data_IF_854189975510
#
_entry.id   IF_854189975510
#
_cell.length_a   1.000
_cell.length_b   1.000
_cell.length_c   1.000
_cell.angle_alpha   90.00
_cell.angle_beta   90.00
_cell.angle_gamma   90.00
#
_symmetry.space_group_name_H-M   'P 1'
#
loop_
_entity.id
_entity.type
_entity.pdbx_description
1 polymer ?
#
# COMPACT_ATOMS: atom_id res chain seq x y z
N UNK A 1 -25.76 -0.10 6.56
CA UNK A 1 -25.48 -1.04 5.42
C UNK A 1 -23.93 -1.10 5.66
N UNK A 2 -23.14 -2.41 5.45
CA UNK A 2 -21.78 -2.96 5.57
C UNK A 2 -21.39 -3.17 4.62
N UNK A 3 -20.06 -2.46 4.56
CA UNK A 3 -19.17 -2.16 3.11
C UNK A 3 -17.87 -2.60 3.53
N UNK A 4 -17.13 -3.57 3.29
CA UNK A 4 -16.13 -4.47 2.67
C UNK A 4 -15.29 -3.06 1.36
N UNK A 5 -13.90 -2.71 2.09
CA UNK A 5 -13.27 -1.59 1.69
C UNK A 5 -11.81 -2.12 1.30
N UNK A 6 -11.22 -2.37 0.19
CA UNK A 6 -10.06 -2.71 0.19
C UNK A 6 -9.50 -2.05 -1.25
N UNK A 7 -8.31 -1.73 -0.92
CA UNK A 7 -7.43 -1.00 -2.31
C UNK A 7 -6.24 -1.35 -2.96
N UNK A 8 -5.22 -0.79 -3.86
CA UNK A 8 -4.13 -1.11 -3.99
C UNK A 8 -3.18 -2.52 -3.98
N UNK A 9 -3.87 -3.67 -4.42
CA UNK A 9 -3.36 -5.17 -4.24
C UNK A 9 -2.18 -5.40 -5.19
N UNK A 10 -1.93 -4.22 -6.37
CA UNK A 10 -0.77 -4.48 -7.09
C UNK A 10 -0.37 -5.99 -7.49
N UNK A 11 -0.94 -6.50 -7.85
CA UNK A 11 -0.71 -8.15 -8.59
C UNK A 11 0.40 -7.64 -9.73
N UNK A 12 1.11 -8.29 -9.04
CA UNK A 12 2.45 -8.75 -10.00
C UNK A 12 3.52 -9.92 -9.56
N UNK A 13 4.18 -10.25 -10.60
CA UNK A 13 5.25 -11.47 -10.71
C UNK A 13 6.32 -10.90 -10.00
N UNK A 14 6.84 -10.34 -8.98
CA UNK A 14 7.77 -9.60 -8.36
C UNK A 14 8.97 -10.67 -8.62
N UNK A 15 10.15 -10.10 -9.15
CA UNK A 15 11.09 -10.93 -8.64
C UNK A 15 12.07 -10.80 -7.63
N UNK A 16 11.93 -9.92 -6.82
CA UNK A 16 12.56 -9.52 -5.26
C UNK A 16 11.62 -10.73 -4.43
N UNK A 17 12.15 -11.49 -3.93
CA UNK A 17 12.10 -12.61 -2.60
C UNK A 17 10.89 -12.96 -3.26
N UNK A 18 10.60 -13.64 -4.51
CA UNK A 18 9.96 -14.44 -5.41
C UNK A 18 10.45 -16.23 -5.50
N UNK A 19 9.53 -16.87 -5.04
CA UNK A 19 9.70 -18.36 -5.88
C UNK A 19 8.91 -18.54 -6.66
N UNK A 20 8.98 -19.69 -7.48
CA UNK A 20 7.82 -20.38 -8.50
C UNK A 20 7.51 -21.71 -7.10
N UNK A 21 6.00 -21.93 -7.12
CA UNK A 21 5.24 -22.62 -6.27
C UNK A 21 4.09 -23.20 -6.96
N UNK A 22 3.68 -24.19 -6.34
CA UNK A 22 2.30 -24.54 -7.18
C UNK A 22 1.38 -24.44 -5.78
N UNK A 23 0.13 -23.95 -6.07
CA UNK A 23 -1.11 -23.69 -5.32
C UNK A 23 -2.18 -24.84 -5.99
N UNK A 24 -2.55 -25.76 -5.45
CA UNK A 24 -3.66 -26.45 -5.79
C UNK A 24 -5.01 -26.47 -5.43
N UNK A 25 -5.60 -25.48 -4.69
CA UNK A 25 -6.87 -25.47 -4.35
C UNK A 25 -7.45 -24.64 -5.81
N UNK A 26 -6.71 -23.83 -6.70
CA UNK A 26 -7.16 -23.46 -7.83
C UNK A 26 -6.37 -23.51 -8.95
N UNK A 27 -5.54 -24.80 -8.70
CA UNK A 27 -4.44 -25.17 -9.86
C UNK A 27 -3.75 -24.17 -10.47
N UNK A 28 -3.08 -23.49 -9.78
CA UNK A 28 -1.95 -22.52 -9.96
C UNK A 28 -0.61 -23.08 -10.33
N UNK A 29 -0.30 -23.61 -11.06
CA UNK A 29 1.04 -24.30 -11.63
C UNK A 29 2.02 -23.22 -11.93
N UNK A 30 2.97 -23.31 -11.17
CA UNK A 30 4.29 -22.28 -11.54
C UNK A 30 3.86 -21.28 -11.23
N UNK A 31 3.44 -20.67 -10.71
CA UNK A 31 2.89 -19.12 -9.96
C UNK A 31 4.50 -18.76 -9.34
N UNK A 32 4.22 -17.31 -9.71
CA UNK A 32 5.14 -16.54 -8.72
C UNK A 32 4.67 -16.62 -7.27
N UNK A 33 5.51 -16.52 -6.05
CA UNK A 33 4.79 -16.47 -5.04
C UNK A 33 4.43 -15.75 -4.23
N UNK A 34 4.86 -14.51 -4.68
CA UNK A 34 4.32 -12.84 -4.80
C UNK A 34 2.98 -12.63 -4.77
N UNK A 35 2.88 -13.29 -6.19
CA UNK A 35 1.45 -13.13 -7.03
C UNK A 35 0.58 -14.20 -5.90
N UNK A 36 1.06 -15.33 -5.82
CA UNK A 36 -0.16 -15.88 -5.00
C UNK A 36 -0.40 -14.97 -3.30
N UNK A 37 0.39 -14.65 -2.97
CA UNK A 37 0.22 -13.34 -1.55
C UNK A 37 -0.91 -12.57 -2.13
N UNK A 38 -0.79 -12.29 -3.09
CA UNK A 38 -1.77 -11.45 -3.34
C UNK A 38 -3.23 -11.81 -4.55
N UNK A 39 -2.95 -12.99 -4.27
CA UNK A 39 -4.61 -13.90 -4.69
C UNK A 39 -4.78 -14.59 -3.65
N UNK A 40 -4.28 -14.59 -2.10
CA UNK A 40 -4.30 -15.21 -0.97
C UNK A 40 -5.42 -14.08 -0.42
N UNK A 41 -4.99 -12.79 -0.53
CA UNK A 41 -5.98 -11.89 0.05
C UNK A 41 -7.34 -11.76 -0.52
N UNK A 42 -7.85 -12.37 -1.88
CA UNK A 42 -9.15 -12.52 -1.99
C UNK A 42 -9.41 -13.52 -1.19
N UNK A 43 -8.79 -14.67 -0.74
CA UNK A 43 -9.35 -16.11 -0.05
C UNK A 43 -9.89 -15.35 0.97
N UNK A 44 -9.13 -14.84 1.39
CA UNK A 44 -9.53 -13.62 3.25
C UNK A 44 -10.16 -13.40 3.17
N UNK A 45 -10.71 -12.32 1.93
CA UNK A 45 -11.71 -12.11 1.89
C UNK A 45 -13.45 -12.62 2.15
N UNK A 46 -12.88 -14.06 1.21
CA UNK A 46 -13.68 -14.53 0.75
C UNK A 46 -14.41 -15.46 2.29
N UNK A 47 -13.17 -15.53 3.19
CA UNK A 47 -13.24 -16.28 4.76
C UNK A 47 -14.32 -15.40 5.21
N UNK A 48 -13.51 -13.68 5.31
CA UNK A 48 -14.32 -13.15 6.33
C UNK A 48 -15.39 -12.71 5.95
N UNK A 49 -16.00 -12.50 4.81
CA UNK A 49 -17.70 -12.85 4.27
C UNK A 49 -18.33 -14.28 4.92
N UNK A 50 -17.77 -15.00 4.59
CA UNK A 50 -18.67 -16.23 5.42
C UNK A 50 -19.26 -16.20 6.69
N UNK A 51 -19.15 -15.46 7.69
CA UNK A 51 -19.28 -15.06 9.31
C UNK A 51 -20.24 -14.01 9.06
N UNK A 52 -19.13 -12.95 7.81
CA UNK A 52 -19.78 -11.43 8.41
C UNK A 52 -20.57 -10.54 6.65
N UNK A 53 -21.57 -10.88 6.25
CA UNK A 53 -21.99 -10.68 5.30
C UNK A 53 -21.96 -9.28 5.26
N UNK A 54 -21.98 -8.38 4.46
CA UNK A 54 -21.53 -7.28 3.85
C UNK A 54 -22.75 -6.82 2.60
N UNK A 55 -23.16 -5.79 2.53
CA UNK A 55 -24.50 -5.33 1.24
C UNK A 55 -23.60 -4.81 0.39
N UNK A 56 -21.74 -3.94 0.01
CA UNK A 56 -21.05 -3.95 -1.04
C UNK A 56 -20.00 -4.00 -0.62
N UNK A 57 -19.20 -4.18 -2.06
CA UNK A 57 -18.26 -4.19 -1.67
C UNK A 57 -17.04 -3.27 -2.51
N UNK A 58 -16.20 -2.23 -2.15
CA UNK A 58 -15.68 -1.45 -3.14
C UNK A 58 -14.51 -1.80 -2.97
N UNK A 59 -13.57 -2.01 -4.10
CA UNK A 59 -12.13 -1.72 -4.34
C UNK A 59 -11.64 -0.08 -4.81
N UNK A 60 -10.60 0.16 -4.23
CA UNK A 60 -10.41 1.58 -3.99
C UNK A 60 -9.48 1.49 -5.53
N UNK A 61 -9.12 1.00 -6.50
CA UNK A 61 -8.10 1.00 -7.56
C UNK A 61 -6.80 0.13 -7.20
N UNK A 62 -5.84 0.42 -8.20
CA UNK A 62 -4.58 -0.25 -8.67
C UNK A 62 -4.52 -1.90 -8.25
N UNK A 63 -5.39 -2.67 -9.07
CA UNK A 63 -5.72 -3.83 -8.85
C UNK A 63 -4.05 -4.10 -9.13
N UNK A 64 -3.44 -3.79 -10.51
CA UNK A 64 -2.51 -4.38 -11.57
C UNK A 64 -1.34 -3.82 -11.00
N UNK A 65 0.07 -3.70 -10.92
CA UNK A 65 1.48 -3.40 -10.48
C UNK A 65 1.61 -2.37 -11.85
N UNK A 66 1.69 -2.70 -12.75
CA UNK A 66 2.69 -2.13 -14.06
C UNK A 66 1.21 -2.00 -15.08
N UNK A 67 1.21 -0.64 -15.76
CA UNK A 67 0.68 0.51 -16.80
C UNK A 67 0.83 -0.70 -17.82
N UNK A 68 -0.12 -0.60 -18.79
CA UNK A 68 -0.14 -0.92 -20.02
C UNK A 68 0.24 -2.49 -20.47
N UNK A 69 1.04 -3.03 -19.85
CA UNK A 69 1.62 -4.61 -19.75
C UNK A 69 0.63 -5.14 -18.69
N UNK A 70 0.13 -6.14 -19.17
CA UNK A 70 -0.50 -7.45 -17.87
C UNK A 70 0.10 -8.70 -18.36
N UNK A 71 0.59 -8.96 -17.80
CA UNK A 71 0.95 -10.61 -17.71
C UNK A 71 0.01 -11.62 -17.36
N UNK A 72 -0.59 -12.59 -18.33
CA UNK A 72 -1.30 -13.68 -18.56
C UNK A 72 -1.53 -14.14 -17.58
N UNK A 73 -0.40 -14.67 -16.72
CA UNK A 73 -0.62 -15.42 -15.13
C UNK A 73 -1.15 -14.27 -14.33
N UNK A 74 -0.70 -13.16 -14.20
CA UNK A 74 -1.60 -11.85 -13.60
C UNK A 74 -2.80 -11.80 -13.48
N UNK A 75 -3.41 -11.48 -15.10
CA UNK A 75 -5.01 -11.44 -15.41
C UNK A 75 -4.88 -12.77 -14.76
N UNK A 76 -4.81 -13.54 -14.85
CA UNK A 76 -5.56 -14.79 -14.48
C UNK A 76 -5.76 -14.97 -13.18
N UNK A 77 -4.70 -14.94 -11.93
CA UNK A 77 -4.87 -14.33 -10.62
C UNK A 77 -5.90 -13.13 -10.75
N UNK A 78 -6.14 -12.14 -11.08
CA UNK A 78 -7.03 -11.05 -11.07
C UNK A 78 -8.36 -11.54 -11.22
N UNK A 79 -8.36 -12.48 -12.12
CA UNK A 79 -9.94 -13.09 -12.80
C UNK A 79 -10.57 -13.82 -11.85
N UNK A 80 -9.86 -14.88 -11.76
CA UNK A 80 -9.96 -16.06 -10.65
C UNK A 80 -10.34 -15.05 -9.06
N UNK A 81 -9.56 -14.15 -8.73
CA UNK A 81 -9.82 -13.76 -7.55
C UNK A 81 -11.00 -12.85 -7.43
N UNK A 82 -11.48 -12.04 -8.13
CA UNK A 82 -12.56 -11.79 -8.59
C UNK A 82 -14.15 -12.34 -8.89
N UNK A 83 -13.57 -13.44 -9.52
CA UNK A 83 -14.52 -14.45 -9.59
C UNK A 83 -15.06 -15.21 -8.55
N UNK A 84 -14.09 -15.61 -7.84
CA UNK A 84 -14.31 -16.40 -6.44
C UNK A 84 -15.03 -15.04 -5.27
N UNK A 85 -15.11 -14.00 -5.20
CA UNK A 85 -15.60 -12.83 -4.83
C UNK A 85 -16.74 -13.03 -4.91
N UNK A 86 -16.98 -12.84 -6.04
CA UNK A 86 -18.67 -12.74 -6.85
C UNK A 86 -19.18 -13.77 -6.88
N UNK A 87 -18.96 -15.08 -6.68
CA UNK A 87 -19.26 -16.55 -6.74
C UNK A 87 -19.35 -16.99 -5.11
N UNK A 88 -19.55 -15.73 -4.09
CA UNK A 88 -19.94 -15.86 -3.15
C UNK A 88 -21.27 -15.92 -2.85
N UNK A 89 -21.95 -16.95 -2.51
CA UNK A 89 -23.56 -16.75 -2.88
C UNK A 89 -24.35 -16.89 -2.12
N UNK A 90 -24.11 -16.60 -0.64
CA UNK A 90 -24.83 -17.15 0.83
C UNK A 90 -25.72 -15.65 1.10
N UNK A 91 -25.50 -14.65 0.14
CA UNK A 91 -26.08 -13.24 0.45
C UNK A 91 -25.43 -12.36 -1.11
N UNK A 92 -26.11 -12.01 -1.27
CA UNK A 92 -26.22 -10.73 -2.57
C UNK A 92 -25.55 -9.82 -2.07
N UNK A 93 -24.52 -9.10 -2.90
CA UNK A 93 -23.83 -7.44 -2.45
C UNK A 93 -23.95 -6.92 -3.56
N UNK A 94 -23.40 -5.92 -3.92
CA UNK A 94 -23.11 -5.24 -4.82
C UNK A 94 -21.26 -5.07 -5.15
N UNK A 95 -20.53 -4.94 -6.32
CA UNK A 95 -19.24 -4.76 -5.72
C UNK A 95 -18.91 -3.57 -6.87
N UNK A 96 -18.26 -3.10 -6.33
CA UNK A 96 -17.67 -1.61 -7.05
C UNK A 96 -16.55 -1.42 -7.30
N UNK A 97 -15.55 -1.38 -8.20
CA UNK A 97 -14.16 -1.08 -8.40
C UNK A 97 -13.93 0.53 -9.45
N UNK A 98 -12.89 1.44 -8.89
CA UNK A 98 -12.26 2.30 -9.33
C UNK A 98 -11.17 1.64 -9.85
N UNK A 99 -10.69 2.58 -11.10
CA UNK A 99 -9.94 2.13 -11.78
C UNK A 99 -8.53 3.35 -11.72
N UNK A 100 -7.63 2.76 -10.74
CA UNK A 100 -6.47 3.28 -10.18
C UNK A 100 -5.16 3.76 -11.29
N UNK A 101 -4.36 4.32 -10.74
CA UNK A 101 -3.55 5.35 -11.86
C UNK A 101 -2.68 3.86 -12.54
N UNK A 102 -2.27 2.79 -11.67
CA UNK A 102 -1.40 1.56 -12.18
C UNK A 102 -2.29 0.91 -13.50
N UNK A 103 -3.43 1.08 -12.86
CA UNK A 103 -4.95 -0.27 -13.99
C UNK A 103 -4.86 0.76 -15.52
N UNK A 104 -4.56 1.84 -15.85
CA UNK A 104 -4.18 2.37 -16.60
C UNK A 104 -3.30 1.62 -17.83
N UNK A 105 -3.69 1.84 -18.90
CA UNK A 105 -3.04 1.32 -20.14
C UNK A 105 -1.16 2.47 -20.49
N UNK A 106 -1.45 3.38 -20.15
CA UNK A 106 -0.86 4.88 -20.06
C UNK A 106 -0.98 5.69 -18.90
N UNK A 107 -0.30 6.77 -18.89
CA UNK A 107 -0.76 8.16 -17.95
C UNK A 107 -1.50 9.11 -18.42
N UNK A 108 -1.71 8.88 -20.01
CA UNK A 108 -3.19 9.72 -20.56
C UNK A 108 -4.21 9.45 -20.00
N UNK A 109 -4.47 8.01 -19.16
CA UNK A 109 -5.56 7.37 -18.38
C UNK A 109 -6.87 6.95 -19.45
N UNK A 110 -6.39 7.41 -20.81
CA UNK A 110 -7.53 7.36 -21.98
C UNK A 110 -8.18 5.69 -21.98
N UNK A 111 -7.34 4.62 -21.46
CA UNK A 111 -8.01 3.13 -21.27
C UNK A 111 -7.25 2.45 -20.41
N UNK A 112 -8.25 1.65 -19.73
CA UNK A 112 -7.76 1.14 -18.55
C UNK A 112 -7.80 -0.82 -18.64
N UNK A 113 -7.56 -1.36 -18.05
CA UNK A 113 -7.39 -2.96 -17.74
C UNK A 113 -8.50 -3.61 -17.29
N UNK A 114 -9.71 -2.80 -16.34
CA UNK A 114 -10.94 -3.28 -15.93
C UNK A 114 -11.98 -3.83 -16.15
N UNK A 115 -12.11 -3.35 -17.41
CA UNK A 115 -13.72 -3.46 -18.24
C UNK A 115 -14.04 -4.97 -18.00
N UNK A 116 -13.30 -5.93 -18.09
CA UNK A 116 -13.42 -7.28 -17.82
C UNK A 116 -13.73 -7.87 -16.79
N UNK A 117 -13.96 -7.05 -15.40
CA UNK A 117 -14.70 -6.88 -14.26
C UNK A 117 -16.33 -6.93 -14.43
N UNK A 118 -16.96 -6.14 -15.42
CA UNK A 118 -18.21 -5.58 -15.71
C UNK A 118 -18.85 -7.18 -15.90
N UNK A 119 -17.83 -8.52 -16.64
CA UNK A 119 -18.55 -9.72 -17.26
C UNK A 119 -18.92 -10.45 -15.58
N UNK A 120 -18.29 -10.15 -14.53
CA UNK A 120 -18.69 -10.89 -13.32
C UNK A 120 -19.63 -10.38 -12.46
N UNK A 121 -20.45 -9.25 -13.03
CA UNK A 121 -21.16 -7.98 -12.19
C UNK A 121 -20.65 -7.03 -11.37
N UNK A 122 -19.15 -6.83 -11.11
CA UNK A 122 -18.91 -5.65 -10.70
C UNK A 122 -18.97 -4.38 -11.49
N UNK A 123 -18.93 -3.05 -10.82
CA UNK A 123 -19.23 -1.73 -11.70
C UNK A 123 -17.72 -1.21 -11.25
N UNK A 124 -17.63 -1.08 -12.83
CA UNK A 124 -16.01 -0.39 -12.98
C UNK A 124 -16.51 1.93 -12.98
N UNK A 125 -15.67 1.77 -11.61
CA UNK A 125 -15.64 3.39 -12.09
C UNK A 125 -14.43 3.92 -13.05
N UNK A 126 -14.59 4.30 -13.95
CA UNK A 126 -13.53 5.00 -14.76
C UNK A 126 -14.24 5.83 -14.67
N UNK A 127 -14.77 6.80 -14.82
CA UNK A 127 -15.59 8.29 -14.78
C UNK A 127 -15.64 8.34 -12.92
N UNK A 128 -16.02 9.68 -12.80
CA UNK A 128 -16.49 9.95 -11.47
C UNK A 128 -17.97 9.18 -11.39
N UNK A 129 -18.58 8.81 -10.46
CA UNK A 129 -19.90 8.50 -10.21
C UNK A 129 -20.52 8.87 -9.24
N UNK A 130 -21.82 8.81 -8.94
CA UNK A 130 -22.48 9.28 -7.63
C UNK A 130 -23.88 8.12 -7.80
N UNK A 131 -24.15 7.09 -7.03
CA UNK A 131 -24.40 5.92 -7.84
C UNK A 131 -25.94 6.46 -7.17
N UNK A 132 -26.70 4.99 -7.91
CA UNK A 132 -27.94 5.20 -7.98
C UNK A 132 -28.57 3.42 -8.17
N UNK A 133 -29.76 2.54 -7.30
CA UNK A 133 -30.23 1.40 -7.30
C UNK A 133 -32.01 1.79 -7.54
N UNK A 134 -32.04 1.23 -8.87
CA UNK A 134 -33.73 1.11 -9.00
C UNK A 134 -33.89 2.77 -9.54
N UNK A 135 -33.01 3.57 -10.03
CA UNK A 135 -33.30 5.05 -10.43
C UNK A 135 -33.79 5.69 -9.35
N UNK A 136 -33.21 5.43 -8.28
CA UNK A 136 -33.05 6.26 -6.76
C UNK A 136 -31.51 6.55 -6.35
N UNK A 137 -31.11 7.67 -5.87
CA UNK A 137 -30.03 7.83 -5.16
C UNK A 137 -29.49 7.17 -4.21
N UNK A 138 -27.95 6.57 -4.44
CA UNK A 138 -27.36 5.81 -3.25
C UNK A 138 -26.13 7.19 -2.12
N UNK A 139 -26.13 6.80 -1.24
CA UNK A 139 -25.05 7.88 -0.56
C UNK A 139 -23.49 7.33 -0.92
N UNK A 140 -23.39 6.64 -1.88
CA UNK A 140 -21.76 6.39 -1.92
C UNK A 140 -21.64 7.50 -3.41
N UNK A 141 -20.67 7.36 -3.39
CA UNK A 141 -19.91 8.35 -4.89
C UNK A 141 -18.17 7.43 -4.92
N UNK A 142 -18.09 7.34 -6.28
CA UNK A 142 -16.76 6.99 -6.88
C UNK A 142 -15.90 8.04 -7.35
N UNK A 143 -14.65 8.34 -6.92
CA UNK A 143 -14.10 9.17 -8.01
C UNK A 143 -12.70 8.25 -8.48
N UNK A 144 -12.48 7.85 -9.54
CA UNK A 144 -11.20 7.37 -9.99
C UNK A 144 -10.25 8.10 -10.06
N UNK A 145 -9.16 7.50 -10.25
CA UNK A 145 -8.24 8.41 -9.95
C UNK A 145 -7.97 9.86 -10.65
N UNK A 146 -7.28 10.68 -10.44
CA UNK A 146 -7.56 11.70 -10.88
C UNK A 146 -6.48 12.71 -10.10
N UNK A 147 -5.67 13.70 -10.71
CA UNK A 147 -4.87 14.86 -10.09
C UNK A 147 -5.84 16.11 -10.87
N UNK A 148 -6.59 16.06 -11.42
CA UNK A 148 -7.24 17.50 -11.71
C UNK A 148 -8.50 17.96 -10.26
N UNK A 149 -7.50 19.15 -9.61
CA UNK A 149 -8.00 19.93 -8.40
C UNK A 149 -9.57 19.87 -8.74
N UNK A 150 -10.31 20.39 -10.14
CA UNK A 150 -11.06 20.91 -10.15
C UNK A 150 -12.36 19.97 -10.45
N UNK A 151 -11.68 18.54 -11.65
CA UNK A 151 -12.75 17.47 -11.22
C UNK A 151 -12.94 17.04 -9.62
N UNK A 152 -11.88 17.33 -8.63
CA UNK A 152 -12.14 16.66 -7.39
C UNK A 152 -13.32 17.62 -6.22
N UNK A 153 -12.84 18.97 -6.68
CA UNK A 153 -14.21 20.14 -6.82
C UNK A 153 -15.67 19.73 -6.42
N UNK A 154 -15.71 19.11 -8.49
CA UNK A 154 -16.91 19.31 -9.00
C UNK A 154 -17.66 17.70 -8.50
N UNK A 155 -16.57 17.00 -8.27
CA UNK A 155 -16.78 15.30 -7.35
C UNK A 155 -17.66 15.39 -6.24
N UNK A 156 -16.87 16.36 -5.52
CA UNK A 156 -17.79 16.76 -3.74
C UNK A 156 -18.77 17.68 -3.76
N UNK A 157 -18.93 18.20 -4.81
CA UNK A 157 -20.54 19.16 -5.03
C UNK A 157 -21.37 18.43 -5.64
N UNK A 158 -21.16 17.71 -6.43
CA UNK A 158 -22.27 16.37 -6.31
C UNK A 158 -22.53 15.50 -5.65
N UNK A 159 -21.37 15.37 -5.54
CA UNK A 159 -21.79 14.62 -3.73
C UNK A 159 -22.49 15.13 -2.86
N UNK A 160 -22.41 16.28 -2.56
CA UNK A 160 -23.44 17.02 -1.35
C UNK A 160 -24.53 17.45 -1.67
N UNK A 161 -25.13 17.46 -3.27
CA UNK A 161 -26.24 17.42 -3.37
C UNK A 161 -27.36 16.47 -3.45
N UNK A 162 -26.60 15.39 -3.34
CA UNK A 162 -27.09 13.78 -3.29
C UNK A 162 -27.43 13.93 -1.65
N UNK A 163 -27.20 14.44 -0.68
CA UNK A 163 -27.73 14.68 0.43
C UNK A 163 -29.08 15.04 0.52
N UNK A 164 -29.78 16.38 -0.77
CA UNK A 164 -30.64 16.68 -0.92
C UNK A 164 -31.55 16.15 -1.67
N UNK A 165 -31.00 15.10 -1.98
CA UNK A 165 -31.67 14.34 -3.35
C UNK A 165 -32.91 13.34 -2.42
N UNK A 166 -33.97 13.53 -3.11
CA UNK A 166 -35.57 11.93 -3.04
C UNK A 166 -35.22 10.63 -2.41
N UNK A 167 -35.20 10.46 -1.41
CA UNK A 167 -35.02 9.49 -0.81
C UNK A 167 -33.63 9.18 0.03
N UNK A 168 -32.79 10.65 -0.07
CA UNK A 168 -31.68 10.42 0.67
C UNK A 168 -31.40 11.79 1.91
N UNK A 169 -32.67 12.52 1.58
CA UNK A 169 -32.35 13.60 2.09
C UNK A 169 -32.23 13.57 3.42
N UNK A 170 -31.13 14.45 3.81
CA UNK A 170 -30.54 14.67 5.16
C UNK A 170 -29.54 13.32 5.41
N UNK A 171 -29.16 12.71 4.44
CA UNK A 171 -28.66 11.65 5.18
C UNK A 171 -27.18 11.75 4.14
N UNK A 172 -25.92 11.93 4.73
CA UNK A 172 -24.57 12.60 4.48
C UNK A 172 -24.20 11.27 3.25
N UNK A 173 -23.20 11.99 2.55
CA UNK A 173 -22.47 11.03 1.74
C UNK A 173 -20.96 10.23 1.88
N UNK A 174 -21.11 9.42 1.53
CA UNK A 174 -19.67 8.27 1.60
C UNK A 174 -18.96 8.35 0.33
N UNK A 175 -17.70 8.81 0.71
CA UNK A 175 -16.96 9.03 -1.11
C UNK A 175 -15.97 7.41 -0.74
N UNK A 176 -15.85 7.18 -1.91
CA UNK A 176 -14.71 6.46 -2.41
C UNK A 176 -13.47 7.25 -3.50
N UNK A 177 -12.26 6.99 -3.05
CA UNK A 177 -11.56 7.96 -3.97
C UNK A 177 -10.01 6.93 -4.37
N UNK A 178 -9.62 7.48 -5.62
CA UNK A 178 -8.39 6.73 -5.70
C UNK A 178 -7.90 7.98 -5.86
N UNK A 179 -6.63 8.92 -4.96
CA UNK A 179 -5.93 9.92 -4.55
C UNK A 179 -4.76 9.94 -3.70
N UNK A 180 -4.18 10.55 -3.61
CA UNK A 180 -3.11 10.59 -2.79
C UNK A 180 -3.75 11.98 -2.00
N UNK A 181 -3.55 12.13 -0.97
CA UNK A 181 -4.13 13.00 0.01
C UNK A 181 -2.62 14.36 0.22
N UNK A 182 -3.00 15.30 0.39
CA UNK A 182 -1.94 16.36 0.64
C UNK A 182 -1.64 16.59 1.67
N UNK A 183 -0.06 17.00 2.17
CA UNK A 183 0.26 16.86 3.86
C UNK A 183 0.21 15.59 4.14
N UNK A 184 0.29 14.69 3.89
CA UNK A 184 -0.01 13.05 4.47
C UNK A 184 1.50 12.71 4.28
N UNK A 185 2.14 12.27 5.32
CA UNK A 185 3.62 11.80 5.05
C UNK A 185 3.84 10.18 4.70
N UNK A 186 4.34 10.34 3.89
CA UNK A 186 5.08 8.64 3.49
C UNK A 186 6.09 8.40 4.87
N UNK A 187 6.27 6.99 5.29
CA UNK A 187 7.26 6.60 6.00
C UNK A 187 8.42 7.10 5.96
N UNK A 188 9.20 7.55 5.02
CA UNK A 188 10.33 8.02 4.67
C UNK A 188 10.48 9.46 5.21
N UNK A 189 9.55 9.88 6.08
CA UNK A 189 9.35 11.17 6.17
C UNK A 189 8.79 12.36 4.91
N UNK A 190 8.68 12.16 3.72
CA UNK A 190 8.34 12.91 2.18
C UNK A 190 7.09 12.89 2.40
N UNK A 191 6.38 14.31 1.96
CA UNK A 191 5.31 14.68 1.66
C UNK A 191 5.15 15.06 0.22
N UNK A 192 4.35 13.76 -0.25
CA UNK A 192 3.77 14.59 -1.90
C UNK A 192 3.29 15.51 -1.90
N UNK A 193 2.71 16.10 -2.67
CA UNK A 193 2.16 17.87 -3.02
C UNK A 193 1.10 16.59 -3.87
N UNK A 194 -0.39 16.74 -3.45
CA UNK A 194 -1.18 16.14 -4.07
C UNK A 194 -2.35 17.63 -3.80
N UNK A 195 -3.23 16.94 -5.20
CA UNK A 195 -4.68 17.25 -5.58
C UNK A 195 -5.24 17.38 -4.57
N UNK A 196 -5.82 16.77 -4.11
CA UNK A 196 -7.06 16.16 -3.09
C UNK A 196 -6.29 16.81 -1.48
N UNK A 197 -7.20 17.75 -0.86
CA UNK A 197 -6.88 18.15 0.16
C UNK A 197 -8.01 17.92 1.11
N UNK A 198 -8.34 17.98 2.70
CA UNK A 198 -9.17 17.57 3.47
C UNK A 198 -10.14 18.58 3.67
N UNK A 199 -9.82 19.53 3.15
CA UNK A 199 -10.08 21.13 3.28
C UNK A 199 -11.23 21.20 2.55
N UNK A 200 -10.92 20.52 1.36
CA UNK A 200 -11.98 20.22 0.43
C UNK A 200 -13.14 19.50 0.21
N UNK A 201 -13.53 18.82 1.41
CA UNK A 201 -14.81 17.59 1.46
C UNK A 201 -15.64 18.79 2.47
N UNK A 202 -17.03 18.46 2.20
CA UNK A 202 -18.09 19.67 2.65
C UNK A 202 -18.91 18.70 3.63
N UNK A 203 -19.61 19.17 4.56
CA UNK A 203 -20.36 19.24 5.52
C UNK A 203 -21.22 17.86 5.45
N UNK A 204 -21.65 18.01 3.86
CA UNK A 204 -22.53 16.64 3.92
C UNK A 204 -21.86 15.18 3.23
N UNK A 205 -20.79 15.42 3.67
CA UNK A 205 -19.60 14.20 3.68
C UNK A 205 -19.26 13.59 4.99
N UNK A 206 -20.44 12.21 5.16
CA UNK A 206 -19.69 11.39 6.33
C UNK A 206 -18.33 11.14 6.40
N UNK A 207 -17.70 10.41 5.20
CA UNK A 207 -16.57 9.88 5.56
C UNK A 207 -15.92 9.49 3.65
N UNK A 208 -14.66 9.97 3.70
CA UNK A 208 -13.88 9.60 2.55
C UNK A 208 -13.24 8.54 2.58
N UNK A 209 -13.00 7.58 1.88
CA UNK A 209 -11.74 6.30 1.75
C UNK A 209 -10.99 6.63 0.55
N UNK A 210 -9.81 6.79 0.83
CA UNK A 210 -8.68 7.05 0.03
C UNK A 210 -7.69 5.59 -0.37
N UNK A 211 -8.10 5.18 -1.67
CA UNK A 211 -6.39 4.22 -2.38
C UNK A 211 -5.22 5.10 -2.66
N UNK A 212 -4.31 4.77 -3.43
CA UNK A 212 -3.21 5.15 -3.66
C UNK A 212 -2.07 5.36 -3.21
N UNK A 213 -2.11 5.38 -1.39
CA UNK A 213 -1.18 5.57 -0.61
C UNK A 213 -1.59 4.05 0.09
N UNK A 214 -0.03 3.11 0.10
CA UNK A 214 -0.06 1.89 0.76
C UNK A 214 -0.24 1.75 2.34
N UNK A 215 -0.30 2.99 3.01
CA UNK A 215 0.09 2.63 4.65
C UNK A 215 -1.62 3.00 5.01
N UNK A 216 -2.10 2.31 5.52
CA UNK A 216 -3.41 2.62 6.29
C UNK A 216 -3.00 3.47 7.48
N UNK A 217 -3.91 4.63 7.33
CA UNK A 217 -3.71 5.59 8.07
C UNK A 217 -5.24 6.36 8.34
N UNK A 218 -5.79 7.21 9.22
CA UNK A 218 -6.87 8.03 9.87
C UNK A 218 -5.91 8.95 9.55
N UNK A 219 -6.54 9.88 8.35
CA UNK A 219 -6.12 11.12 8.43
C UNK A 219 -6.58 12.32 8.97
N UNK A 220 -8.23 12.21 8.92
CA UNK A 220 -9.15 13.44 9.67
C UNK A 220 -10.42 12.04 10.69
N UNK A 221 -11.20 13.32 11.23
CA UNK A 221 -12.27 12.25 11.65
C UNK A 221 -13.15 11.85 9.79
N UNK A 222 -13.12 12.30 9.00
CA UNK A 222 -13.95 12.41 7.83
C UNK A 222 -12.72 11.36 6.90
N UNK A 223 -11.92 11.54 7.13
CA UNK A 223 -10.65 10.70 6.08
C UNK A 223 -10.13 9.55 6.16
N UNK A 224 -9.68 8.84 5.50
CA UNK A 224 -9.10 7.35 6.08
C UNK A 224 -8.39 6.99 4.83
N UNK A 225 -7.02 6.69 4.68
CA UNK A 225 -6.14 6.30 3.64
C UNK A 225 -6.36 4.27 4.09
N UNK A 226 -7.02 4.06 2.88
CA UNK A 226 -7.07 2.54 2.98
C UNK A 226 -5.49 1.60 3.39
N UNK A 227 -4.73 1.99 2.61
CA UNK A 227 -3.53 1.13 2.54
C UNK A 227 -4.00 0.10 1.59
N UNK A 228 -2.84 -1.14 1.27
CA UNK A 228 -2.21 -2.25 0.57
C UNK A 228 -3.10 -3.04 1.35
N UNK A 229 -3.03 -4.25 1.42
CA UNK A 229 -3.29 -5.38 2.13
C UNK A 229 -2.63 -6.43 1.96
N UNK A 230 -0.98 -5.88 1.26
CA UNK A 230 0.04 -6.81 1.46
C UNK A 230 1.26 -5.45 1.68
N UNK A 231 2.41 -5.87 2.63
CA UNK A 231 3.39 -5.28 2.58
C UNK A 231 4.09 -5.54 1.01
N UNK A 232 4.37 -4.55 0.18
CA UNK A 232 4.95 -4.37 -1.30
C UNK A 232 6.30 -4.25 -1.56
N UNK A 233 6.81 -3.39 -0.22
CA UNK A 233 8.47 -3.61 -0.45
C UNK A 233 8.65 -2.92 0.90
N UNK A 234 10.13 -3.08 1.27
CA UNK A 234 10.96 -2.52 2.50
C UNK A 234 10.17 -1.28 3.18
N UNK A 235 9.60 -0.24 2.41
CA UNK A 235 9.00 0.99 2.71
C UNK A 235 7.85 0.90 3.70
N UNK A 236 7.27 -0.11 3.44
CA UNK A 236 5.69 -1.09 4.10
C UNK A 236 6.02 -1.27 5.49
N UNK A 237 7.58 -2.04 5.86
CA UNK A 237 8.09 -2.49 6.80
C UNK A 237 6.98 -2.21 8.50
N UNK A 238 6.58 -2.88 9.03
CA UNK A 238 5.94 -2.42 10.09
C UNK A 238 4.38 -2.02 10.28
N UNK A 239 3.84 -2.21 8.85
CA UNK A 239 2.81 -1.77 8.72
C UNK A 239 1.39 -2.66 8.71
N UNK A 240 0.55 -2.43 9.43
CA UNK A 240 -0.62 -3.24 9.67
C UNK A 240 -0.96 -3.32 8.43
N UNK A 241 -1.43 -4.35 7.58
CA UNK A 241 -1.72 -4.65 6.19
C UNK A 241 -3.50 -5.42 6.10
N UNK A 242 -4.32 -4.70 5.32
CA UNK A 242 -5.94 -5.68 5.61
C UNK A 242 -6.59 -4.78 4.49
N UNK A 243 -7.87 -4.71 5.17
CA UNK A 243 -9.01 -4.49 4.28
C UNK A 243 -10.11 -3.65 5.58
N UNK A 244 -10.90 -2.56 5.22
CA UNK A 244 -11.61 -1.69 6.20
C UNK A 244 -12.98 -2.29 6.25
N UNK A 245 -14.11 -2.78 7.28
CA UNK A 245 -15.48 -2.97 7.25
C UNK A 245 -16.09 -1.98 7.65
N UNK A 246 -17.12 -1.44 6.85
CA UNK A 246 -17.59 0.12 7.59
C UNK A 246 -18.98 -0.04 7.52
N UNK A 247 -19.72 0.58 8.47
CA UNK A 247 -21.02 0.47 9.28
C UNK A 247 -21.28 2.16 8.56
N UNK A 248 -22.64 1.96 7.96
CA UNK A 248 -23.09 3.68 7.64
C UNK A 248 -23.70 4.14 8.32
N UNK A 249 -24.50 3.56 9.43
CA UNK A 249 -25.72 4.12 9.79
C UNK A 249 -24.70 4.55 11.35
N UNK A 250 -23.89 3.87 12.12
CA UNK A 250 -23.18 4.21 12.93
C UNK A 250 -21.67 5.06 12.72
N UNK A 251 -20.89 4.67 11.18
CA UNK A 251 -19.69 5.63 10.95
C UNK A 251 -18.46 4.43 11.14
N UNK A 252 -18.72 3.65 12.25
CA UNK A 252 -18.07 2.54 12.75
C UNK A 252 -16.99 2.12 11.59
N UNK A 253 -15.89 1.85 12.04
CA UNK A 253 -14.43 1.61 10.95
C UNK A 253 -13.71 0.20 11.57
N UNK A 254 -14.02 -0.65 10.91
CA UNK A 254 -12.78 -2.12 11.59
C UNK A 254 -12.15 -2.38 10.70
N UNK A 255 -10.94 -2.37 11.28
CA UNK A 255 -9.86 -2.64 10.29
C UNK A 255 -9.24 -4.12 10.17
N UNK A 256 -9.97 -5.07 9.39
CA UNK A 256 -9.17 -6.14 9.78
C UNK A 256 -7.96 -6.91 8.77
N UNK A 257 -7.16 -7.33 9.89
CA UNK A 257 -5.86 -7.18 9.28
C UNK A 257 -5.71 -8.69 8.83
N UNK A 258 -5.04 -8.79 7.27
CA UNK A 258 -4.23 -9.66 6.37
C UNK A 258 -3.56 -10.66 7.37
N UNK A 259 -3.98 -11.98 6.80
CA UNK A 259 -2.49 -13.15 7.46
C UNK A 259 -1.70 -13.03 6.18
N UNK A 260 -0.66 -12.74 6.32
CA UNK A 260 0.41 -12.05 4.73
C UNK A 260 1.70 -12.25 5.20
N UNK A 261 2.99 -12.18 4.33
CA UNK A 261 4.75 -12.20 4.33
C UNK A 261 4.59 -10.92 4.56
N UNK A 262 5.46 -10.35 5.43
CA UNK A 262 6.05 -8.96 5.96
C UNK A 262 7.85 -9.20 5.66
N UNK A 263 7.75 -7.84 5.41
CA UNK A 263 9.15 -6.97 5.28
C UNK A 263 10.12 -6.84 6.85
N UNK A 264 10.86 -7.36 7.13
CA UNK A 264 11.16 -7.31 8.75
C UNK A 264 12.84 -7.32 8.90
N UNK A 265 12.96 -6.25 9.07
CA UNK A 265 15.00 -5.53 9.39
C UNK A 265 15.41 -6.21 10.75
N UNK A 266 16.46 -6.78 10.77
CA UNK A 266 17.03 -7.45 12.03
C UNK A 266 18.01 -6.63 11.99
N UNK A 267 18.68 -5.79 13.17
CA UNK A 267 19.49 -5.19 13.51
C UNK A 267 20.05 -6.04 14.35
N UNK A 268 21.40 -6.34 14.12
CA UNK A 268 22.40 -6.93 15.32
C UNK A 268 23.70 -6.83 16.05
N UNK A 269 23.88 -5.56 15.31
CA UNK A 269 24.42 -4.36 16.23
C UNK A 269 26.07 -4.71 16.60
N UNK A 270 26.96 -3.90 16.96
CA UNK A 270 28.40 -4.74 16.94
C UNK A 270 28.91 -5.45 18.06
N UNK A 271 27.69 -6.25 18.16
CA UNK A 271 28.17 -7.69 18.98
C UNK A 271 27.74 -8.95 17.81
N UNK A 272 28.14 -8.54 16.53
CA UNK A 272 27.67 -9.47 15.69
C UNK A 272 28.28 -10.70 15.53
N UNK A 273 28.51 -11.33 16.46
CA UNK A 273 29.28 -12.78 16.44
C UNK A 273 28.72 -13.58 16.89
N UNK A 274 27.76 -13.50 17.56
CA UNK A 274 27.08 -14.76 18.24
C UNK A 274 25.83 -14.87 17.55
N UNK A 275 25.15 -16.31 16.68
CA UNK A 275 24.19 -16.49 15.80
C UNK A 275 22.89 -16.36 17.29
N UNK A 276 22.03 -17.03 16.64
CA UNK A 276 20.45 -17.02 17.23
C UNK A 276 20.44 -17.13 19.06
N UNK A 277 21.98 -17.57 19.43
CA UNK A 277 22.26 -17.94 20.91
C UNK A 277 22.57 -16.43 21.71
N UNK A 278 22.70 -15.29 20.91
CA UNK A 278 23.18 -14.11 21.87
C UNK A 278 22.22 -12.84 21.16
N UNK A 279 20.61 -13.19 19.95
CA UNK A 279 20.03 -11.98 19.82
C UNK A 279 18.85 -12.37 21.09
N UNK A 280 19.25 -12.88 22.03
CA UNK A 280 18.04 -13.16 23.54
C UNK A 280 16.97 -13.81 23.10
N UNK A 281 16.55 -14.34 24.15
CA UNK A 281 15.65 -15.36 24.25
C UNK A 281 14.05 -14.62 23.75
N UNK A 282 13.92 -13.99 22.71
CA UNK A 282 13.28 -12.76 22.08
C UNK A 282 12.73 -13.03 20.71
N UNK A 283 13.62 -13.43 19.84
CA UNK A 283 13.46 -14.18 18.72
C UNK A 283 12.81 -15.39 18.42
N UNK A 284 11.50 -15.33 18.49
CA UNK A 284 10.88 -16.09 17.91
C UNK A 284 10.53 -16.67 16.75
N UNK A 285 10.67 -17.59 16.29
CA UNK A 285 10.26 -18.45 14.83
C UNK A 285 9.55 -17.78 13.93
N UNK A 286 8.25 -17.51 14.68
CA UNK A 286 7.52 -17.31 13.82
C UNK A 286 7.64 -15.50 13.34
N UNK A 287 8.85 -14.70 13.63
CA UNK A 287 8.92 -13.51 12.80
C UNK A 287 9.57 -14.18 11.56
N UNK A 288 10.44 -15.15 11.38
CA UNK A 288 10.88 -15.27 10.41
C UNK A 288 10.57 -16.51 9.30
N UNK A 289 9.41 -17.50 9.90
CA UNK A 289 8.84 -18.33 8.71
C UNK A 289 8.07 -17.17 8.16
N UNK A 290 8.32 -17.72 6.43
CA UNK A 290 7.35 -17.30 5.44
C UNK A 290 7.23 -15.66 5.15
N UNK A 291 8.21 -14.64 6.21
CA UNK A 291 8.75 -14.06 5.63
C UNK A 291 10.48 -13.06 4.92
N UNK A 292 10.12 -11.67 4.65
CA UNK A 292 11.12 -11.33 3.94
C UNK A 292 12.53 -10.53 4.70
N UNK A 293 13.48 -11.07 5.03
CA UNK A 293 14.40 -10.41 6.09
C UNK A 293 15.57 -9.85 5.54
N UNK A 294 15.76 -8.57 6.27
CA UNK A 294 17.09 -7.88 6.10
C UNK A 294 17.67 -7.66 7.27
N UNK A 295 19.18 -8.01 6.95
CA UNK A 295 20.36 -8.21 8.07
C UNK A 295 20.65 -6.69 8.35
N UNK A 296 20.81 -5.69 8.98
CA UNK A 296 21.99 -4.95 8.96
C UNK A 296 23.04 -4.79 10.23
N UNK A 297 23.73 -4.23 10.51
CA UNK A 297 24.62 -4.36 11.35
C UNK A 297 25.45 -5.85 12.11
N UNK A 298 25.93 -6.34 11.01
CA UNK A 298 25.97 -7.66 11.06
C UNK A 298 27.75 -7.95 11.07
N UNK A 299 28.31 -9.03 11.65
CA UNK A 299 29.81 -9.42 10.98
C UNK A 299 29.81 -9.77 9.73
N UNK A 300 30.14 -9.74 8.80
CA UNK A 300 30.29 -9.78 7.50
C UNK A 300 30.79 -10.98 7.40
N UNK A 301 31.82 -11.64 8.59
CA UNK A 301 32.58 -12.64 8.93
C UNK A 301 31.18 -14.05 8.94
N UNK A 302 30.20 -13.52 9.75
CA UNK A 302 29.08 -14.34 9.83
C UNK A 302 28.04 -14.33 9.05
N UNK A 303 28.57 -13.65 7.86
CA UNK A 303 27.01 -13.90 6.95
C UNK A 303 26.25 -14.81 6.08
N UNK A 304 26.96 -15.75 6.01
CA UNK A 304 26.80 -17.63 5.39
C UNK A 304 26.23 -17.77 6.25
N UNK A 305 26.67 -18.08 7.79
CA UNK A 305 25.95 -18.77 8.93
C UNK A 305 24.29 -17.93 8.87
N UNK A 306 24.46 -16.92 9.36
CA UNK A 306 23.31 -16.12 9.23
C UNK A 306 22.27 -16.21 8.33
N UNK A 307 22.39 -16.30 6.89
CA UNK A 307 21.81 -16.73 5.63
C UNK A 307 21.63 -18.65 5.95
N UNK A 308 21.87 -18.78 6.38
CA UNK A 308 21.79 -20.78 6.75
C UNK A 308 20.66 -20.66 7.77
N UNK A 309 20.67 -20.23 8.49
CA UNK A 309 19.76 -19.61 10.05
C UNK A 309 18.50 -19.25 9.49
N UNK A 310 18.72 -18.20 9.01
CA UNK A 310 17.43 -17.53 8.19
C UNK A 310 16.58 -18.61 7.51
N UNK A 311 17.36 -18.87 6.54
CA UNK A 311 16.32 -19.60 5.39
C UNK A 311 16.32 -21.21 6.44
N UNK A 312 17.10 -21.66 6.79
CA UNK A 312 16.47 -22.88 7.77
C UNK A 312 15.30 -22.84 8.52
N UNK A 313 15.23 -21.16 9.31
CA UNK A 313 14.10 -20.84 9.76
C UNK A 313 12.77 -20.47 8.88
N UNK A 314 12.98 -21.03 7.75
CA UNK A 314 12.06 -20.58 6.90
C UNK A 314 11.72 -19.24 6.03
N UNK A 315 12.85 -18.48 6.51
CA UNK A 315 12.38 -17.40 5.49
C UNK A 315 12.49 -17.39 3.71
N UNK A 316 11.74 -16.25 3.63
CA UNK A 316 11.44 -16.59 2.19
C UNK A 316 12.69 -15.91 0.96
N UNK A 317 13.52 -15.01 1.76
CA UNK A 317 14.43 -14.25 1.50
C UNK A 317 15.29 -13.27 2.72
N UNK A 318 16.34 -13.92 2.02
CA UNK A 318 17.48 -12.84 3.38
C UNK A 318 18.33 -11.69 2.53
N UNK A 319 18.47 -11.01 2.83
CA UNK A 319 18.66 -9.62 2.33
C UNK A 319 19.76 -9.16 3.38
N UNK A 320 21.06 -8.81 2.96
CA UNK A 320 22.32 -8.43 3.88
C UNK A 320 22.41 -6.34 3.69
N UNK A 321 22.56 -5.64 4.18
CA UNK A 321 22.36 -4.32 4.20
C UNK A 321 23.78 -3.59 5.03
N UNK A 322 25.09 -3.08 4.33
CA UNK A 322 25.63 -2.77 5.47
C UNK A 322 25.01 -1.65 4.93
N UNK A 323 24.81 -0.77 6.82
CA UNK A 323 24.50 0.75 7.04
C UNK A 323 25.94 1.07 6.49
N UNK A 324 25.67 2.30 5.44
CA UNK A 324 26.43 3.52 4.97
C UNK A 324 26.46 4.24 6.38
N UNK A 325 27.35 4.54 7.57
CA UNK A 325 26.85 5.58 8.39
C UNK A 325 26.22 6.60 7.69
N UNK A 326 25.39 7.36 8.79
CA UNK A 326 24.53 8.50 8.37
C UNK A 326 25.31 9.05 7.49
N UNK A 327 24.92 9.40 5.99
CA UNK A 327 25.48 10.54 5.47
C UNK A 327 24.77 11.92 5.93
N UNK A 328 25.33 12.70 6.87
CA UNK A 328 25.32 14.10 7.03
C UNK A 328 25.18 14.78 5.94
N UNK A 329 23.64 15.23 5.16
CA UNK A 329 23.47 15.83 3.80
C UNK A 329 23.94 17.55 4.17
N UNK A 330 25.05 18.02 3.75
CA UNK A 330 25.18 19.43 3.98
C UNK A 330 24.08 20.41 3.19
N UNK A 331 24.16 21.47 3.51
CA UNK A 331 23.59 22.23 2.67
C UNK A 331 24.01 22.57 2.22
N UNK A 332 23.17 22.82 0.53
CA UNK A 332 24.00 23.07 -1.07
C UNK A 332 24.99 24.27 -0.91
N UNK A 333 25.89 24.04 -1.31
CA UNK A 333 26.72 25.63 -1.60
C UNK A 333 25.95 26.50 -2.48
N UNK A 334 26.15 27.71 -2.41
CA UNK A 334 25.26 28.95 -2.92
C UNK A 334 26.50 29.24 -4.35
N UNK A 335 27.46 28.65 -4.63
CA UNK A 335 28.10 28.32 -5.62
C UNK A 335 28.10 27.02 -6.67
N UNK A 336 28.06 27.33 -7.86
CA UNK A 336 27.72 26.26 -8.78
C UNK A 336 28.95 24.95 -9.11
N UNK A 337 29.85 25.21 -8.28
CA UNK A 337 30.98 24.56 -8.34
C UNK A 337 31.62 23.77 -7.16
N UNK A 338 31.58 22.81 -7.03
CA UNK A 338 31.93 21.95 -6.14
C UNK A 338 33.49 21.94 -5.57
N UNK A 339 34.35 22.74 -4.74
CA UNK A 339 35.39 23.05 -3.95
C UNK A 339 35.96 22.02 -3.09
N UNK A 340 36.56 21.02 -3.29
CA UNK A 340 36.88 20.27 -1.72
C UNK A 340 36.81 20.60 -0.76
N UNK A 341 38.53 21.35 -0.83
CA UNK A 341 38.66 22.09 -0.02
C UNK A 341 37.59 23.15 1.23
N UNK A 342 36.66 23.86 0.49
CA UNK A 342 35.67 24.37 1.26
C UNK A 342 34.24 23.61 1.40
N UNK A 343 34.14 22.38 0.65
CA UNK A 343 33.04 22.00 1.50
C UNK A 343 33.37 21.21 2.57
N UNK A 344 34.80 20.71 2.84
CA UNK A 344 35.36 20.12 3.81
C UNK A 344 35.32 21.15 5.32
N UNK A 345 35.73 22.58 4.99
CA UNK A 345 35.81 23.39 5.80
C UNK A 345 34.04 23.76 5.99
N UNK A 346 33.36 23.77 5.75
CA UNK A 346 31.66 23.96 5.87
C UNK A 346 31.18 23.08 6.69
N UNK A 347 31.87 21.72 6.08
CA UNK A 347 31.18 20.85 7.38
C UNK A 347 32.00 20.59 8.42
N UNK A 348 33.07 21.15 8.77
CA UNK A 348 33.62 21.31 10.37
C UNK A 348 32.58 22.39 10.83
N UNK A 349 32.10 23.50 10.03
CA UNK A 349 31.20 24.27 10.44
C UNK A 349 30.09 23.92 11.11
N UNK A 350 29.70 23.00 10.17
CA UNK A 350 28.24 22.71 10.51
C UNK A 350 28.06 21.25 11.41
N UNK A 351 28.80 20.41 11.71
CA UNK A 351 28.85 19.64 12.38
C UNK A 351 30.08 19.80 13.73
N UNK A 352 29.90 19.47 14.43
CA UNK A 352 30.63 18.74 15.77
C UNK A 352 31.49 17.98 15.15
N UNK A 353 32.86 18.49 14.56
CA UNK A 353 34.28 16.97 14.11
C UNK A 353 34.89 16.89 15.21
N UNK A 354 35.13 15.24 15.54
CA UNK A 354 35.79 15.08 16.67
C UNK A 354 37.13 15.02 16.07
N UNK A 355 38.39 15.57 17.07
CA UNK A 355 39.90 15.58 16.50
C UNK A 355 40.32 14.34 15.78
N UNK A 356 40.00 13.24 15.47
CA UNK A 356 40.22 12.67 14.31
C UNK A 356 40.14 12.77 12.99
N UNK A 357 38.97 12.81 12.92
CA UNK A 357 38.16 13.15 11.44
C UNK A 357 38.51 14.87 11.21
N UNK A 358 38.75 15.76 12.10
CA UNK A 358 39.15 17.17 11.58
C UNK A 358 40.97 16.38 11.15
N UNK A 359 41.58 16.03 11.32
CA UNK A 359 43.20 15.75 10.88
C UNK A 359 43.01 15.04 9.64
N UNK A 360 42.27 14.06 9.33
CA UNK A 360 41.93 13.61 7.82
C UNK A 360 40.72 14.80 6.90
N UNK A 361 40.52 15.74 7.93
CA UNK A 361 39.85 16.84 6.68
C UNK A 361 40.74 17.82 6.53
N UNK A 362 42.42 18.06 7.20
CA UNK A 362 43.40 18.48 6.92
C UNK A 362 43.98 18.12 5.74
N UNK A 363 44.34 16.41 5.67
CA UNK A 363 44.77 16.19 5.06
C UNK A 363 44.03 16.01 2.97
N UNK A 364 42.75 15.79 3.68
CA UNK A 364 42.35 15.91 2.73
C UNK A 364 42.35 17.42 1.58
N UNK A 365 42.55 18.48 2.54
CA UNK A 365 42.71 19.82 2.37
C UNK A 365 43.91 20.59 1.69
N UNK A 366 44.53 19.52 1.42
CA UNK A 366 46.00 19.50 0.91
C UNK A 366 45.88 18.84 -0.53
#
# INVERSE_FOLDING_TARGET
MRILIFSDLHLHNHVYGSSIVDYDPWNFKSINSRLLDGFKVFEQVCAYLKDNPVDEIVFCGDLFHTHGKIDAGVLRVAYVGWETIMQYHDKPFHASALVGNHDTADKTMNTHAMHWLESLGVNVMDVQGHNEFNGLPRRLSYLPYTEDVEVIKEFFKKAEEKTHSKGLAGLPTICFMHAGIDGVPMKSGFVPGSAFNTDMIPDGIQHVFAGHYHGHMKVTDKTTVIGSPLQLNWADEGDDKGFIIYDTDTGEQEFIKIDAPRFVTVDLGSAGALGFGALGQNLRKDWFEGNFIRVVNYDHSSQEELREEFTGAGARSVEFVVKLEEVDRLQPLSSDKLHIPDAIREYEKQKEVTPERRKIGEELRK
#
